data_IF_768521258199
#
_entry.id   IF_768521258199
#
_cell.length_a   1.000
_cell.length_b   1.000
_cell.length_c   1.000
_cell.angle_alpha   90.00
_cell.angle_beta   90.00
_cell.angle_gamma   90.00
#
_symmetry.space_group_name_H-M   'P 1'
#
loop_
_entity.id
_entity.type
_entity.pdbx_description
1 polymer ?
#
# COMPACT_ATOMS: atom_id res chain seq x y z
N UNK A 1 3.15 -13.94 23.78
CA UNK A 1 3.43 -12.90 22.72
C UNK A 1 4.04 -11.71 23.21
N UNK A 2 4.98 -11.22 23.28
CA UNK A 2 6.08 -10.04 23.93
C UNK A 2 5.04 -8.87 24.00
N UNK A 3 5.83 -8.09 25.21
CA UNK A 3 4.71 -6.86 24.76
C UNK A 3 5.20 -5.73 24.20
N UNK A 4 6.47 -5.71 23.38
CA UNK A 4 6.66 -4.89 22.11
C UNK A 4 6.27 -5.15 21.11
N UNK A 5 5.75 -6.91 21.01
CA UNK A 5 5.37 -6.89 19.64
C UNK A 5 3.60 -6.48 19.64
N UNK A 6 3.22 -6.73 21.02
CA UNK A 6 1.85 -6.06 20.80
C UNK A 6 1.94 -4.51 21.07
N UNK A 7 2.50 -3.78 21.18
CA UNK A 7 2.39 -2.08 21.43
C UNK A 7 2.50 -1.86 20.12
N UNK A 8 3.88 -2.72 19.46
CA UNK A 8 3.93 -2.38 18.05
C UNK A 8 2.65 -2.33 16.92
N UNK A 9 2.38 -3.89 17.18
CA UNK A 9 0.73 -4.13 16.50
C UNK A 9 -0.38 -2.86 16.91
N UNK A 10 -0.60 -2.50 18.04
CA UNK A 10 -1.34 -1.53 18.55
C UNK A 10 -1.49 -0.24 17.41
N UNK A 11 -0.18 -0.13 17.38
CA UNK A 11 0.21 1.45 16.77
C UNK A 11 0.58 1.41 15.31
N UNK A 12 -0.01 -0.07 15.15
CA UNK A 12 0.16 0.04 13.24
C UNK A 12 1.49 0.20 12.84
N UNK A 13 2.57 -0.81 13.52
CA UNK A 13 4.48 -0.19 13.43
C UNK A 13 4.52 -1.88 12.50
N UNK A 14 3.77 -2.73 12.40
CA UNK A 14 3.76 -4.50 12.17
C UNK A 14 4.00 -4.00 10.88
N UNK A 15 5.30 -4.88 10.13
CA UNK A 15 5.16 -5.02 8.62
C UNK A 15 6.34 -6.22 8.73
N UNK A 16 5.98 -6.87 7.03
CA UNK A 16 6.46 -8.26 7.15
C UNK A 16 8.03 -8.65 7.11
N UNK A 17 8.67 -9.04 8.46
CA UNK A 17 9.93 -9.28 9.32
C UNK A 17 11.07 -9.78 7.76
N UNK A 18 10.48 -10.31 7.24
CA UNK A 18 10.83 -10.80 6.07
C UNK A 18 11.44 -10.44 4.79
N UNK A 19 10.85 -9.59 4.73
CA UNK A 19 10.89 -8.99 3.28
C UNK A 19 12.02 -7.66 3.35
N UNK A 20 12.10 -7.11 4.37
CA UNK A 20 12.70 -5.54 4.04
C UNK A 20 13.31 -5.22 5.78
N UNK A 21 14.58 -4.64 5.68
CA UNK A 21 15.54 -3.67 6.47
C UNK A 21 14.04 -2.80 7.29
N UNK A 22 14.25 -2.75 8.96
CA UNK A 22 13.80 -1.61 9.40
C UNK A 22 12.61 -1.63 9.96
N UNK A 23 12.38 -3.81 9.97
CA UNK A 23 11.36 -3.57 10.50
C UNK A 23 11.02 -4.06 12.35
N UNK A 24 9.94 -2.63 12.65
CA UNK A 24 9.84 -2.58 14.10
C UNK A 24 9.70 -3.98 14.97
N UNK A 25 8.25 -4.97 14.65
CA UNK A 25 7.66 -5.76 14.64
C UNK A 25 6.72 -6.84 13.38
N UNK A 26 6.93 -7.75 13.74
CA UNK A 26 6.23 -8.57 12.78
C UNK A 26 4.42 -9.12 12.82
N UNK A 27 4.05 -9.40 12.08
CA UNK A 27 2.49 -8.96 11.85
C UNK A 27 1.91 -10.42 12.67
N UNK A 28 0.91 -9.98 13.43
CA UNK A 28 0.60 -10.72 14.03
C UNK A 28 -0.43 -12.13 13.50
N UNK A 29 0.22 -12.97 12.93
CA UNK A 29 -0.43 -13.96 12.39
C UNK A 29 -1.22 -13.76 10.93
N UNK A 30 -1.65 -13.03 11.15
CA UNK A 30 -2.48 -12.03 9.72
C UNK A 30 -1.56 -11.34 8.93
N UNK A 31 -1.38 -12.31 8.09
CA UNK A 31 -0.41 -11.68 7.23
C UNK A 31 -0.68 -10.45 6.10
N UNK A 32 -2.02 -10.34 5.60
CA UNK A 32 -2.66 -9.07 5.02
C UNK A 32 -2.27 -7.98 6.07
N UNK A 33 -2.20 -7.86 7.28
CA UNK A 33 -2.11 -6.77 7.78
C UNK A 33 -1.55 -5.92 7.75
N UNK A 34 -0.22 -6.34 7.28
CA UNK A 34 0.93 -5.45 7.05
C UNK A 34 0.44 -4.31 5.88
N UNK A 35 -0.30 -4.30 5.12
CA UNK A 35 -1.15 -3.03 4.03
C UNK A 35 -1.89 -2.07 4.56
N UNK A 36 -2.59 -2.87 6.15
CA UNK A 36 -2.92 -1.85 6.75
C UNK A 36 -2.27 -1.13 7.64
N UNK A 37 -1.42 -1.14 7.76
CA UNK A 37 -0.40 -0.46 8.94
C UNK A 37 0.12 0.56 7.82
N UNK A 38 0.41 0.36 6.75
CA UNK A 38 1.02 1.35 5.41
C UNK A 38 0.05 2.12 5.72
N UNK A 39 -1.48 1.27 5.00
CA UNK A 39 -2.52 2.77 4.91
C UNK A 39 -2.65 3.86 6.00
N UNK A 40 -2.98 3.22 7.64
CA UNK A 40 -2.93 3.82 8.71
C UNK A 40 -1.97 5.05 8.92
N UNK A 41 -1.06 4.72 8.57
CA UNK A 41 0.39 6.03 8.55
C UNK A 41 0.10 6.65 7.38
N UNK A 42 -0.56 6.22 6.31
CA UNK A 42 -0.44 7.27 5.38
C UNK A 42 -1.82 8.52 5.75
N UNK A 43 -2.73 8.06 5.80
CA UNK A 43 -3.89 9.17 6.54
C UNK A 43 -2.59 9.77 7.48
N UNK A 44 -1.91 9.02 8.72
CA UNK A 44 -1.49 10.02 9.47
C UNK A 44 -0.67 10.65 8.97
N UNK A 45 0.27 10.82 7.78
CA UNK A 45 0.79 11.73 7.37
C UNK A 45 0.75 12.57 6.11
N UNK A 46 -0.70 12.33 6.09
CA UNK A 46 -1.66 13.23 4.53
C UNK A 46 -1.99 14.63 6.03
N UNK A 47 -2.61 14.22 7.04
CA UNK A 47 -2.93 15.25 8.12
C UNK A 47 -2.05 16.03 8.26
N UNK A 48 -0.83 16.03 8.77
CA UNK A 48 0.38 16.96 8.98
C UNK A 48 0.16 17.79 7.51
N UNK A 49 1.05 17.43 6.42
CA UNK A 49 0.57 17.46 5.23
C UNK A 49 -0.64 18.56 4.68
N UNK A 50 -1.71 18.02 5.30
CA UNK A 50 -2.75 18.96 4.78
C UNK A 50 -3.10 20.25 5.31
N UNK A 51 -2.65 20.42 7.26
CA UNK A 51 -3.00 21.30 8.14
C UNK A 51 -1.89 22.01 8.19
N UNK A 52 -0.74 21.80 7.62
CA UNK A 52 0.53 22.69 8.05
C UNK A 52 0.35 23.89 6.35
N UNK A 53 0.74 24.82 7.00
CA UNK A 53 1.29 26.13 6.41
C UNK A 53 1.79 26.09 5.24
N UNK A 54 2.11 25.33 4.24
CA UNK A 54 2.53 25.06 3.08
C UNK A 54 1.85 24.67 1.84
N UNK A 55 2.69 25.96 1.20
CA UNK A 55 1.88 25.72 -0.54
C UNK A 55 2.07 24.18 -1.11
N UNK A 56 0.45 24.51 -1.97
CA UNK A 56 0.13 22.56 -2.29
C UNK A 56 1.47 22.11 -3.06
N UNK A 57 2.00 23.10 -4.06
CA UNK A 57 3.08 22.74 -5.21
C UNK A 57 4.11 22.45 -4.46
N UNK A 58 4.36 22.62 -3.24
CA UNK A 58 5.48 21.87 -2.65
C UNK A 58 5.78 20.79 -1.41
N UNK A 59 4.22 20.55 -1.22
CA UNK A 59 3.88 19.25 -0.80
C UNK A 59 4.44 18.02 -1.44
N UNK A 60 3.96 17.77 -2.49
CA UNK A 60 4.31 16.56 -3.09
C UNK A 60 6.28 16.47 -3.10
N UNK A 61 6.97 17.40 -3.32
CA UNK A 61 8.78 17.28 -3.15
C UNK A 61 8.63 17.65 -1.67
N UNK A 62 7.95 17.36 -0.34
CA UNK A 62 8.70 17.06 0.55
C UNK A 62 8.20 15.76 0.37
N UNK A 63 6.86 15.06 0.27
CA UNK A 63 6.77 13.39 0.12
C UNK A 63 8.42 12.75 -0.79
N UNK A 64 8.86 13.38 -1.74
CA UNK A 64 9.53 12.46 -2.57
C UNK A 64 10.72 12.81 -1.78
N UNK A 65 10.97 14.14 -1.02
CA UNK A 65 12.71 14.14 -0.53
C UNK A 65 12.49 13.19 0.88
N UNK A 66 11.32 13.26 1.74
CA UNK A 66 11.39 12.07 2.72
C UNK A 66 11.39 10.37 2.13
N UNK A 67 10.69 10.06 0.76
CA UNK A 67 11.34 8.98 0.68
C UNK A 67 12.60 8.71 -0.10
N UNK A 68 13.02 9.50 -0.82
CA UNK A 68 14.47 9.61 -1.14
C UNK A 68 15.77 9.52 0.15
N UNK A 69 15.19 10.29 1.23
CA UNK A 69 15.62 9.79 2.80
C UNK A 69 15.50 8.61 3.14
N UNK A 70 14.05 7.92 3.39
CA UNK A 70 13.99 6.98 3.16
C UNK A 70 14.56 5.33 2.65
N UNK A 71 15.27 5.71 1.16
CA UNK A 71 15.36 4.90 0.60
C UNK A 71 17.11 5.09 0.94
N UNK A 72 17.83 6.12 1.04
CA UNK A 72 18.97 5.81 1.31
C UNK A 72 19.00 5.74 2.75
N UNK A 73 18.33 5.88 3.44
CA UNK A 73 18.42 5.00 5.27
C UNK A 73 18.46 3.85 5.11
N UNK A 74 17.95 3.55 3.97
CA UNK A 74 17.42 1.85 3.63
C UNK A 74 18.88 1.51 3.08
N UNK A 75 19.28 1.95 2.26
CA UNK A 75 20.68 1.55 1.18
C UNK A 75 21.98 1.57 2.19
N UNK A 76 22.02 2.11 3.24
CA UNK A 76 22.90 2.52 4.15
C UNK A 76 22.94 1.60 5.26
N UNK A 77 22.00 0.57 4.75
CA UNK A 77 21.98 -0.77 6.03
C UNK A 77 23.09 -1.91 5.39
N UNK A 78 23.26 -1.56 4.00
CA UNK A 78 24.79 -2.71 3.38
C UNK A 78 25.61 -2.62 3.86
N UNK A 79 25.79 -3.72 4.35
CA UNK A 79 27.29 -3.67 4.91
C UNK A 79 28.30 -2.98 4.11
N UNK A 80 28.30 -3.64 2.86
CA UNK A 80 29.76 -2.79 1.76
C UNK A 80 29.39 -0.95 2.00
N UNK A 81 28.23 -0.45 1.76
CA UNK A 81 27.87 0.64 1.56
C UNK A 81 28.65 0.88 3.32
N UNK A 82 27.89 0.80 3.89
CA UNK A 82 28.63 1.43 5.54
C UNK A 82 30.39 1.23 5.51
N UNK A 83 30.75 0.06 5.20
CA UNK A 83 32.61 -0.01 5.42
C UNK A 83 33.06 1.02 3.93
N UNK A 84 32.47 1.53 3.05
CA UNK A 84 33.06 2.32 2.05
C UNK A 84 32.46 3.51 2.22
N UNK A 85 31.48 4.20 3.00
CA UNK A 85 31.43 5.38 3.76
C UNK A 85 31.97 5.86 5.23
N UNK A 86 32.74 4.56 5.27
CA UNK A 86 33.27 4.61 7.00
C UNK A 86 32.53 4.87 7.91
N UNK A 87 30.98 4.36 7.75
CA UNK A 87 29.93 4.45 8.31
C UNK A 87 29.82 2.91 9.65
N UNK A 88 29.30 3.53 11.15
CA UNK A 88 29.77 1.82 11.77
C UNK A 88 28.47 1.42 11.50
N UNK A 89 27.33 0.97 12.33
CA UNK A 89 26.01 -0.40 12.58
C UNK A 89 25.11 0.25 12.27
N UNK A 90 24.84 0.85 11.14
CA UNK A 90 23.52 1.81 10.34
C UNK A 90 22.40 1.00 10.67
N UNK A 91 21.35 1.37 11.59
CA UNK A 91 19.99 0.45 10.94
C UNK A 91 18.90 1.87 11.02
N UNK A 92 18.79 1.18 9.47
CA UNK A 92 17.41 1.95 8.85
C UNK A 92 16.07 2.40 10.24
N UNK A 93 16.20 3.47 9.77
CA UNK A 93 15.03 3.98 10.81
C UNK A 93 13.37 3.30 10.15
N UNK A 94 12.84 2.33 11.19
CA UNK A 94 12.07 1.87 10.79
C UNK A 94 10.84 2.33 9.89
N UNK A 95 10.57 3.68 10.25
CA UNK A 95 9.15 4.58 9.58
C UNK A 95 9.57 4.66 8.05
N UNK A 96 11.07 4.50 7.92
CA UNK A 96 11.98 4.49 6.52
C UNK A 96 10.80 3.47 5.54
N UNK A 97 10.10 2.38 5.24
CA UNK A 97 9.39 1.82 4.76
C UNK A 97 8.15 2.29 4.18
N UNK A 98 7.44 2.64 5.40
CA UNK A 98 6.35 3.26 5.09
C UNK A 98 6.17 5.03 4.34
N UNK A 99 7.44 5.75 4.67
CA UNK A 99 8.39 6.95 3.88
C UNK A 99 8.34 6.78 2.52
N UNK A 100 9.09 5.57 2.36
CA UNK A 100 9.74 4.88 0.75
C UNK A 100 8.65 4.38 -0.35
N UNK A 101 6.97 4.18 0.29
CA UNK A 101 6.34 3.84 -0.75
C UNK A 101 4.94 4.71 -0.41
N UNK A 102 5.32 6.11 0.53
CA UNK A 102 4.37 6.97 -0.03
C UNK A 102 4.07 7.79 -0.94
N UNK A 103 5.12 8.18 -2.07
CA UNK A 103 4.91 8.51 -3.31
C UNK A 103 3.78 7.74 -4.22
N UNK A 104 3.35 6.45 -4.06
CA UNK A 104 2.98 6.16 -4.53
C UNK A 104 1.68 6.48 -4.68
N UNK A 105 1.27 6.21 -2.99
CA UNK A 105 -0.39 6.99 -2.68
C UNK A 105 -0.43 8.80 -2.63
N UNK A 106 0.94 9.33 -2.86
CA UNK A 106 0.70 11.08 -3.18
C UNK A 106 0.37 11.13 -4.49
N UNK A 107 0.95 10.05 -5.42
CA UNK A 107 0.89 10.41 -6.70
C UNK A 107 -1.28 10.23 -6.81
N UNK A 108 -1.72 9.28 -6.69
CA UNK A 108 -2.89 9.51 -6.66
C UNK A 108 -3.69 10.52 -5.89
N UNK A 109 -3.15 11.09 -5.08
CA UNK A 109 -3.96 12.58 -4.31
C UNK A 109 -3.64 13.72 -5.76
N UNK A 110 -2.35 13.98 -6.06
CA UNK A 110 -2.37 14.58 -6.94
C UNK A 110 -2.90 14.44 -8.38
N UNK A 111 -3.39 13.68 -8.62
CA UNK A 111 -4.34 13.11 -9.88
C UNK A 111 -6.14 13.08 -9.41
N UNK A 112 -6.17 12.70 -8.31
CA UNK A 112 -7.93 13.00 -7.73
C UNK A 112 -8.09 14.71 -7.23
N UNK A 113 -6.88 15.47 -7.04
CA UNK A 113 -7.03 16.93 -6.75
C UNK A 113 -7.16 17.75 -8.50
N UNK A 114 -5.99 16.52 -9.06
CA UNK A 114 -6.74 17.82 -10.71
C UNK A 114 -7.37 17.69 -11.25
N UNK A 115 -8.28 16.05 -10.99
CA UNK A 115 -9.62 15.44 -11.05
C UNK A 115 -10.83 16.58 -10.74
N UNK A 116 -10.46 16.64 -9.63
CA UNK A 116 -11.13 17.79 -9.16
C UNK A 116 -11.82 19.47 -9.23
N UNK A 117 -10.21 20.05 -9.93
CA UNK A 117 -10.20 21.39 -10.17
C UNK A 117 -10.38 21.53 -11.59
N UNK A 118 -10.01 20.74 -12.53
CA UNK A 118 -10.27 20.87 -14.17
C UNK A 118 -11.34 19.80 -14.25
N UNK A 119 -11.49 18.92 -13.86
CA UNK A 119 -12.50 17.49 -14.35
C UNK A 119 -11.63 16.93 -15.45
N UNK A 120 -10.57 17.17 -14.90
CA UNK A 120 -9.04 16.09 -16.10
C UNK A 120 -8.06 15.68 -15.67
N UNK A 121 -6.95 15.36 -15.98
CA UNK A 121 -6.21 14.41 -15.35
C UNK A 121 -5.17 14.91 -16.69
N UNK A 122 -4.03 15.52 -16.74
CA UNK A 122 -2.82 15.97 -17.67
C UNK A 122 -1.51 15.04 -17.51
N UNK A 123 -0.73 14.90 -18.56
CA UNK A 123 0.87 13.99 -18.30
C UNK A 123 1.34 15.29 -17.85
N UNK A 124 1.50 16.43 -18.07
CA UNK A 124 2.28 17.82 -17.36
C UNK A 124 1.88 17.63 -16.22
N UNK A 125 1.06 17.82 -15.37
CA UNK A 125 0.78 17.81 -13.64
C UNK A 125 1.36 17.19 -13.09
N UNK A 126 0.98 15.55 -14.13
CA UNK A 126 1.24 14.59 -13.27
C UNK A 126 3.10 14.08 -13.57
N UNK A 127 3.13 14.52 -14.61
CA UNK A 127 4.81 14.29 -14.74
C UNK A 127 5.83 14.37 -13.44
N UNK A 128 5.95 15.28 -12.92
CA UNK A 128 6.88 15.22 -11.62
C UNK A 128 6.81 13.90 -10.90
N UNK A 129 5.52 12.88 -10.44
CA UNK A 129 4.90 12.16 -10.12
C UNK A 129 5.57 10.80 -10.63
N UNK A 130 4.84 10.41 -12.30
CA UNK A 130 6.06 9.85 -13.30
C UNK A 130 7.22 9.20 -13.01
N UNK A 131 7.74 10.86 -12.76
CA UNK A 131 10.07 11.09 -13.45
C UNK A 131 10.06 10.23 -11.84
N UNK A 132 9.36 10.32 -10.50
CA UNK A 132 9.46 9.78 -9.28
C UNK A 132 9.82 8.45 -9.20
N UNK A 133 8.21 8.23 -10.24
CA UNK A 133 8.31 6.58 -9.54
C UNK A 133 8.94 5.58 -10.79
N UNK A 134 9.47 5.89 -12.08
CA UNK A 134 10.38 5.37 -12.54
C UNK A 134 11.83 5.66 -11.72
N UNK A 135 12.31 6.91 -11.26
CA UNK A 135 13.28 7.12 -10.64
C UNK A 135 13.50 5.99 -9.74
N UNK A 136 12.76 6.13 -8.84
CA UNK A 136 12.56 4.55 -7.76
C UNK A 136 12.33 3.28 -8.10
N UNK A 137 12.06 2.98 -9.44
CA UNK A 137 11.88 1.88 -9.93
C UNK A 137 13.07 1.33 -10.75
N UNK A 138 13.76 2.15 -11.55
CA UNK A 138 15.32 1.98 -11.73
C UNK A 138 16.29 1.88 -10.07
N UNK A 139 16.15 2.77 -9.15
CA UNK A 139 16.88 2.87 -8.38
C UNK A 139 17.00 1.42 -7.09
N UNK A 140 15.62 0.62 -7.36
CA UNK A 140 15.51 -0.61 -7.06
C UNK A 140 15.98 -1.59 -7.80
N UNK A 141 15.34 -1.62 -9.04
CA UNK A 141 16.43 -2.40 -10.35
C UNK A 141 17.60 -2.58 -10.15
N UNK A 142 18.45 -1.62 -10.30
CA UNK A 142 19.87 -1.68 -9.29
C UNK A 142 20.18 -2.25 -8.34
N UNK A 143 19.49 -1.95 -7.68
CA UNK A 143 19.64 -2.63 -6.13
C UNK A 143 19.62 -4.18 -6.20
N UNK A 144 18.34 -4.31 -7.22
CA UNK A 144 18.13 -6.33 -7.33
C UNK A 144 19.74 -6.36 -8.01
N UNK A 145 20.06 -5.97 -8.74
CA UNK A 145 20.92 -6.45 -9.71
C UNK A 145 22.26 -6.44 -9.22
N UNK A 146 22.44 -6.05 -7.84
CA UNK A 146 23.92 -5.74 -7.27
C UNK A 146 24.15 -7.61 -6.64
N UNK A 147 25.17 -8.20 -6.76
CA UNK A 147 25.26 -9.44 -6.21
C UNK A 147 25.25 -9.33 -4.95
N UNK A 148 25.20 -8.81 -3.83
CA UNK A 148 24.89 -8.73 -2.73
C UNK A 148 23.44 -8.74 -2.09
N UNK A 149 22.36 -9.35 -2.48
CA UNK A 149 21.44 -8.99 -2.58
C UNK A 149 20.88 -9.97 -1.40
N UNK A 150 21.69 -11.08 -1.41
CA UNK A 150 21.89 -12.18 0.05
C UNK A 150 22.54 -11.04 1.23
N UNK A 151 21.68 -10.62 1.94
CA UNK A 151 22.50 -9.93 3.20
C UNK A 151 21.53 -11.08 4.12
N UNK A 152 22.79 -11.49 5.07
CA UNK A 152 22.49 -12.31 6.42
C UNK A 152 22.53 -11.63 7.37
N UNK A 153 21.09 -11.45 7.98
CA UNK A 153 21.14 -10.61 9.40
C UNK A 153 20.72 -11.35 10.22
N UNK A 154 21.52 -11.48 11.57
CA UNK A 154 21.03 -11.85 12.61
C UNK A 154 19.95 -11.24 13.08
N UNK A 155 18.86 -12.21 13.35
CA UNK A 155 17.47 -12.00 14.05
C UNK A 155 17.68 -12.61 14.84
N UNK A 156 18.24 -12.27 16.41
CA UNK A 156 17.82 -13.24 17.29
C UNK A 156 18.63 -14.75 17.92
N UNK A 157 20.06 -14.42 17.17
CA UNK A 157 20.49 -15.28 17.13
C UNK A 157 20.77 -16.47 15.99
N UNK A 158 20.01 -15.73 15.24
CA UNK A 158 19.85 -16.96 13.74
C UNK A 158 20.49 -16.28 12.79
N UNK A 159 21.41 -16.34 11.75
CA UNK A 159 21.49 -15.92 11.13
C UNK A 159 20.42 -16.73 9.96
N UNK A 160 19.68 -15.72 8.96
CA UNK A 160 18.96 -15.54 8.08
C UNK A 160 19.16 -15.14 6.83
N UNK A 161 19.13 -15.62 6.28
CA UNK A 161 19.20 -15.35 4.41
C UNK A 161 17.96 -14.16 4.05
N UNK A 162 17.82 -12.92 4.31
CA UNK A 162 17.11 -12.05 3.94
C UNK A 162 17.15 -12.21 2.72
N UNK A 163 16.34 -12.84 1.43
CA UNK A 163 16.15 -12.27 0.47
C UNK A 163 15.25 -11.06 0.50
N UNK A 164 16.25 -9.68 -0.01
CA UNK A 164 15.61 -9.06 -0.48
C UNK A 164 14.83 -9.06 -1.45
N UNK A 165 13.57 -9.45 -1.30
CA UNK A 165 12.85 -9.24 -2.64
C UNK A 165 12.58 -8.50 -3.21
N UNK A 166 12.21 -8.43 -4.28
CA UNK A 166 12.29 -7.39 -5.57
C UNK A 166 10.65 -6.98 -5.33
N UNK A 167 10.34 -6.56 -3.98
CA UNK A 167 9.03 -6.20 -3.46
C UNK A 167 8.76 -4.73 -3.77
N UNK A 168 10.25 -4.33 -3.70
CA UNK A 168 9.61 -2.41 -3.67
C UNK A 168 9.65 -2.38 -5.02
N UNK A 169 10.80 -2.81 -6.30
CA UNK A 169 10.17 -2.84 -7.43
C UNK A 169 9.48 -3.31 -7.88
N UNK A 170 8.44 -4.18 -7.58
CA UNK A 170 7.35 -5.02 -7.95
C UNK A 170 6.28 -3.50 -7.75
N UNK A 171 6.26 -2.60 -6.32
CA UNK A 171 5.31 -2.11 -6.12
C UNK A 171 5.62 -0.46 -7.24
N UNK A 172 6.87 -0.10 -6.87
CA UNK A 172 7.14 1.16 -7.99
C UNK A 172 6.71 0.80 -9.50
N UNK A 173 7.56 -0.52 -9.88
CA UNK A 173 7.23 -0.49 -11.70
C UNK A 173 5.97 -0.60 -11.58
N UNK A 174 5.63 -1.52 -11.05
CA UNK A 174 3.30 -1.38 -11.57
C UNK A 174 2.82 -0.14 -11.30
N UNK A 175 3.55 0.42 -10.16
CA UNK A 175 2.39 1.91 -9.68
C UNK A 175 3.22 2.69 -11.23
N UNK A 176 4.57 2.96 -11.61
CA UNK A 176 5.07 3.62 -12.38
C UNK A 176 4.08 3.69 -13.95
N UNK A 177 4.28 1.93 -13.97
CA UNK A 177 3.28 1.27 -15.69
C UNK A 177 2.38 1.39 -15.71
N UNK A 178 1.19 1.71 -14.20
CA UNK A 178 -0.74 2.21 -14.21
C UNK A 178 -0.60 3.34 -14.68
N UNK A 179 0.42 4.48 -13.29
CA UNK A 179 0.33 5.79 -13.41
C UNK A 179 0.91 6.04 -15.40
N UNK A 180 1.76 5.47 -15.74
CA UNK A 180 1.95 6.04 -17.21
C UNK A 180 1.07 6.03 -18.47
N UNK A 181 0.71 4.46 -18.23
CA UNK A 181 -0.25 4.01 -18.90
C UNK A 181 -1.33 4.16 -19.04
N UNK A 182 -2.06 4.64 -17.85
CA UNK A 182 -3.57 5.64 -17.41
C UNK A 182 -3.41 6.81 -17.93
N UNK A 183 -2.33 7.63 -17.90
CA UNK A 183 -1.98 8.78 -18.46
C UNK A 183 -2.23 9.01 -20.10
N UNK A 184 -1.18 8.02 -20.54
CA UNK A 184 -1.18 7.80 -22.09
C UNK A 184 -3.03 7.16 -22.50
N UNK A 185 -3.78 6.64 -22.25
CA UNK A 185 -4.64 5.58 -22.15
C UNK A 185 -5.89 7.42 -21.81
N UNK A 186 -5.82 7.77 -21.20
CA UNK A 186 -6.38 8.82 -21.39
C UNK A 186 -6.35 10.14 -21.88
N UNK A 187 -5.25 10.31 -22.39
CA UNK A 187 -4.46 11.03 -23.47
C UNK A 187 -5.68 10.30 -24.81
N UNK A 188 -5.60 9.40 -24.55
CA UNK A 188 -6.30 8.71 -26.24
C UNK A 188 -8.07 8.70 -26.19
N UNK A 189 -8.02 9.19 -25.15
CA UNK A 189 -10.13 9.37 -24.71
C UNK A 189 -10.54 7.83 -24.35
N UNK A 190 -9.48 7.20 -23.53
CA UNK A 190 -10.22 6.28 -23.18
C UNK A 190 -10.21 4.31 -24.23
N UNK A 191 -10.04 4.73 -25.18
CA UNK A 191 -10.90 3.44 -26.11
C UNK A 191 -10.36 2.24 -25.51
N UNK A 192 -12.07 1.56 -25.56
CA UNK A 192 -12.46 0.66 -24.94
C UNK A 192 -12.49 0.50 -23.09
N UNK A 193 -12.88 1.22 -23.01
CA UNK A 193 -12.71 1.73 -21.49
C UNK A 193 -13.78 0.60 -20.96
N UNK A 194 -15.09 0.97 -21.22
CA UNK A 194 -16.36 0.23 -21.19
C UNK A 194 -16.59 -1.65 -20.92
N UNK A 195 -15.62 -1.50 -22.17
CA UNK A 195 -15.57 -3.12 -22.48
C UNK A 195 -14.38 -4.12 -21.77
N UNK A 196 -13.50 -3.09 -21.42
CA UNK A 196 -12.38 -3.92 -20.44
C UNK A 196 -12.09 -3.57 -18.74
N UNK A 197 -12.08 -2.42 -18.49
CA UNK A 197 -12.28 -1.90 -17.21
C UNK A 197 -13.30 -1.63 -16.78
N UNK A 198 -13.86 -0.80 -17.13
CA UNK A 198 -15.89 -0.33 -17.33
C UNK A 198 -16.50 -1.48 -16.97
N UNK A 199 -16.28 -2.72 -16.85
CA UNK A 199 -17.45 -3.64 -16.73
C UNK A 199 -17.16 -4.34 -15.10
N UNK A 200 -15.89 -4.25 -14.55
CA UNK A 200 -15.60 -4.21 -13.06
C UNK A 200 -16.56 -3.19 -12.61
N UNK A 201 -16.56 -2.11 -13.14
CA UNK A 201 -17.82 -1.15 -12.18
C UNK A 201 -18.65 -1.89 -11.59
N UNK A 202 -19.61 -3.04 -12.10
CA UNK A 202 -20.26 -3.34 -11.04
C UNK A 202 -19.37 -4.23 -9.82
N UNK A 203 -18.77 -4.52 -9.68
CA UNK A 203 -18.09 -5.20 -8.82
C UNK A 203 -17.38 -3.97 -7.33
N UNK A 204 -16.95 -3.22 -7.76
CA UNK A 204 -16.79 -2.16 -7.45
C UNK A 204 -17.35 -1.62 -6.07
N UNK A 205 -18.62 -2.03 -5.38
CA UNK A 205 -19.48 -1.95 -4.30
C UNK A 205 -19.20 -2.82 -3.49
N UNK A 206 -18.92 -4.47 -3.97
CA UNK A 206 -18.41 -5.39 -3.10
C UNK A 206 -16.49 -5.60 -3.21
N UNK A 207 -16.01 -4.82 -3.29
CA UNK A 207 -14.40 -5.29 -3.81
C UNK A 207 -13.33 -5.13 -2.48
N UNK A 208 -13.72 -4.36 -1.37
CA UNK A 208 -13.58 -4.10 -0.17
C UNK A 208 -13.93 -5.09 0.92
N UNK A 209 -14.81 -5.43 0.64
CA UNK A 209 -15.40 -6.70 1.01
C UNK A 209 -14.63 -8.38 0.50
N UNK A 210 -14.61 -8.35 -0.69
CA UNK A 210 -13.83 -8.96 -1.47
C UNK A 210 -12.24 -9.36 -0.87
N UNK A 211 -11.87 -8.28 -0.87
CA UNK A 211 -10.50 -8.13 0.16
C UNK A 211 -10.32 -8.36 1.63
N UNK A 212 -11.59 -8.13 2.60
CA UNK A 212 -11.38 -8.86 3.66
C UNK A 212 -11.72 -10.36 3.62
N UNK A 213 -12.74 -10.32 3.26
CA UNK A 213 -13.39 -11.94 3.55
C UNK A 213 -12.50 -13.23 2.60
N UNK A 214 -11.73 -12.66 1.66
CA UNK A 214 -11.22 -13.62 1.07
C UNK A 214 -10.59 -15.18 2.06
N UNK A 215 -9.33 -14.49 2.70
CA UNK A 215 -8.76 -15.42 3.63
C UNK A 215 -9.37 -15.83 4.60
N UNK A 216 -10.20 -15.22 5.45
CA UNK A 216 -11.42 -16.10 6.32
C UNK A 216 -11.65 -17.44 5.59
N UNK A 217 -12.44 -17.04 4.48
CA UNK A 217 -13.09 -18.45 3.56
C UNK A 217 -12.22 -19.36 3.11
N UNK A 218 -10.84 -18.82 2.35
CA UNK A 218 -9.89 -19.59 1.93
C UNK A 218 -9.27 -20.70 3.14
N UNK A 219 -9.32 -19.99 4.35
CA UNK A 219 -8.88 -20.75 5.54
C UNK A 219 -9.82 -22.20 5.68
N UNK A 220 -10.88 -21.74 5.81
CA UNK A 220 -12.45 -22.31 6.23
C UNK A 220 -12.17 -23.34 5.29
N UNK A 221 -12.26 -23.10 4.01
CA UNK A 221 -12.54 -24.02 3.08
C UNK A 221 -11.10 -25.39 3.25
N UNK A 222 -10.08 -24.71 3.59
CA UNK A 222 -8.76 -25.62 3.17
C UNK A 222 -8.45 -26.90 4.34
N UNK A 223 -9.36 -26.25 5.51
CA UNK A 223 -9.70 -26.79 6.61
C UNK A 223 -11.11 -28.02 6.47
N UNK A 224 -11.60 -27.63 5.57
CA UNK A 224 -12.62 -28.64 4.73
C UNK A 224 -11.95 -30.07 3.67
N UNK A 225 -13.41 -31.10 3.89
CA UNK A 225 -12.98 -32.06 2.83
C UNK A 225 -13.03 -31.33 1.09
N UNK A 226 -13.20 -30.26 1.19
CA UNK A 226 -13.36 -29.82 -0.22
C UNK A 226 -11.57 -29.38 -0.89
N UNK A 227 -10.86 -29.09 0.03
CA UNK A 227 -9.51 -28.94 -0.41
C UNK A 227 -9.62 -29.86 -1.22
N UNK A 228 -9.62 -30.99 -1.25
CA UNK A 228 -8.86 -32.33 -1.92
C UNK A 228 -9.40 -32.86 -3.50
N UNK A 229 -10.38 -31.75 -3.82
CA UNK A 229 -11.77 -31.74 -4.68
C UNK A 229 -11.21 -29.66 -5.34
N UNK A 230 -10.65 -29.70 -6.39
CA UNK A 230 -9.94 -28.37 -6.73
C UNK A 230 -10.85 -27.72 -7.16
N UNK A 231 -12.27 -27.92 -8.27
CA UNK A 231 -13.20 -27.40 -8.98
C UNK A 231 -14.24 -27.03 -7.75
N UNK A 232 -14.08 -27.85 -6.92
CA UNK A 232 -15.47 -27.78 -6.32
C UNK A 232 -14.96 -26.79 -5.18
N UNK A 233 -13.47 -26.93 -4.52
CA UNK A 233 -13.10 -25.91 -3.92
C UNK A 233 -13.65 -24.33 -4.54
N UNK A 234 -12.80 -24.10 -5.89
CA UNK A 234 -12.74 -23.13 -6.76
C UNK A 234 -14.32 -22.26 -6.33
N UNK A 235 -15.23 -23.70 -7.05
CA UNK A 235 -16.70 -22.60 -7.09
C UNK A 235 -17.16 -22.45 -5.33
N UNK A 236 -16.75 -23.11 -4.74
CA UNK A 236 -16.98 -22.96 -2.95
C UNK A 236 -16.58 -21.58 -2.50
N UNK A 237 -15.01 -21.41 -3.01
CA UNK A 237 -14.33 -20.50 -2.52
C UNK A 237 -14.88 -18.92 -3.43
N UNK A 238 -15.19 -19.14 -4.44
CA UNK A 238 -15.65 -17.77 -5.42
C UNK A 238 -17.16 -17.47 -5.22
N UNK A 239 -17.73 -18.11 -4.51
CA UNK A 239 -19.66 -18.29 -4.16
C UNK A 239 -19.26 -17.93 -2.83
N UNK A 240 -18.50 -18.30 -1.70
CA UNK A 240 -18.47 -18.22 -0.82
C UNK A 240 -17.91 -16.12 0.27
N UNK A 241 -16.98 -16.26 -1.47
CA UNK A 241 -16.40 -14.63 -1.06
C UNK A 241 -17.48 -13.40 -1.95
N UNK A 242 -17.71 -13.93 -2.92
CA UNK A 242 -18.90 -12.92 -3.81
C UNK A 242 -20.13 -12.90 -2.94
N UNK A 243 -20.87 -13.99 -2.53
CA UNK A 243 -21.98 -13.77 -1.51
C UNK A 243 -21.60 -12.78 0.03
N UNK A 244 -21.01 -13.76 0.79
CA UNK A 244 -20.36 -12.74 1.52
C UNK A 244 -20.33 -11.50 1.75
N UNK A 245 -19.12 -10.72 0.64
CA UNK A 245 -18.88 -9.25 0.28
C UNK A 245 -19.77 -9.18 0.17
N UNK A 246 -20.92 -9.29 -0.66
CA UNK A 246 -22.21 -8.64 -1.26
C UNK A 246 -23.07 -8.67 0.09
N UNK A 247 -23.16 -9.24 0.58
CA UNK A 247 -24.29 -9.32 2.03
C UNK A 247 -23.50 -8.57 3.14
N UNK A 248 -22.47 -8.30 3.04
CA UNK A 248 -21.92 -6.96 3.85
C UNK A 248 -21.80 -5.81 3.62
N UNK A 249 -21.64 -6.09 2.17
CA UNK A 249 -21.44 -4.15 1.55
C UNK A 249 -22.47 -4.02 1.02
N UNK A 250 -23.37 -4.39 0.72
CA UNK A 250 -24.20 -4.54 0.01
C UNK A 250 -26.02 -4.07 1.07
N UNK A 251 -26.13 -4.98 1.78
CA UNK A 251 -27.30 -6.00 2.23
C UNK A 251 -27.28 -4.69 3.58
N UNK A 252 -26.31 -5.08 4.79
CA UNK A 252 -25.89 -4.96 5.67
C UNK A 252 -25.35 -3.38 5.94
N UNK A 253 -24.30 -2.66 4.82
CA UNK A 253 -24.22 -1.94 4.76
C UNK A 253 -24.35 -0.38 4.54
N UNK A 254 -25.80 -1.37 3.61
CA UNK A 254 -26.91 -0.48 3.53
C UNK A 254 -28.04 -0.14 4.19
N UNK A 255 -28.17 -0.98 5.17
CA UNK A 255 -29.44 -1.09 6.53
C UNK A 255 -28.79 -0.19 7.84
N UNK A 256 -27.01 -0.21 7.90
CA UNK A 256 -26.10 0.88 9.17
C UNK A 256 -26.03 2.40 8.43
N UNK A 257 -26.43 2.59 7.20
CA UNK A 257 -26.59 3.64 6.41
C UNK A 257 -28.13 4.00 6.73
N UNK A 258 -28.58 3.41 6.75
CA UNK A 258 -30.29 3.62 6.91
C UNK A 258 -30.84 3.87 8.20
N UNK A 259 -30.11 3.56 9.01
CA UNK A 259 -30.24 3.56 10.45
C UNK A 259 -29.31 4.90 11.06
N UNK A 260 -28.08 5.14 10.37
CA UNK A 260 -27.62 6.21 10.96
C UNK A 260 -27.41 7.49 10.16
N UNK A 261 -27.98 7.86 8.96
CA UNK A 261 -28.71 9.05 8.54
C UNK A 261 -29.41 10.10 9.43
N UNK A 262 -30.06 9.49 10.38
CA UNK A 262 -31.00 10.45 11.22
C UNK A 262 -29.97 11.12 12.06
N UNK A 263 -28.92 10.34 12.62
CA UNK A 263 -28.32 10.96 13.75
C UNK A 263 -27.29 11.77 13.08
N UNK A 264 -27.17 11.86 11.58
CA UNK A 264 -25.85 13.23 10.98
C UNK A 264 -26.50 14.25 10.50
N UNK A 265 -27.73 14.05 10.47
CA UNK A 265 -28.75 15.27 9.60
C UNK A 265 -29.02 15.91 11.36
N UNK A 266 -29.28 15.31 12.79
CA UNK A 266 -29.21 16.09 13.64
C UNK A 266 -28.00 16.91 13.87
N UNK A 267 -27.17 16.86 14.21
CA UNK A 267 -26.17 17.48 14.34
C UNK A 267 -24.94 18.18 13.10
N UNK A 268 -26.35 18.49 11.98
CA UNK A 268 -26.39 19.87 11.01
C UNK A 268 -26.92 21.08 11.15
N UNK A 269 -27.35 21.50 12.09
CA UNK A 269 -28.26 22.72 12.90
C UNK A 269 -27.42 23.20 12.90
N UNK A 270 -26.80 24.64 12.69
CA UNK A 270 -25.84 25.63 13.21
C UNK A 270 -26.79 25.84 14.44
N UNK A 271 -26.48 25.84 15.49
CA UNK A 271 -26.50 26.41 17.16
C UNK A 271 -26.22 28.20 16.31
N UNK A 272 -27.20 28.78 15.84
CA UNK A 272 -27.14 30.33 15.67
C UNK A 272 -26.97 30.94 17.28
#
# INVERSE_FOLDING_TARGET
>A
MDRRTLLGNLAMLQDALHFKPGVYVDTFHNGPAWSLSYEWWYYMMFFPLLVAPIAWRVRKYIVFALAALAFVSSALVIPDVQKALGLGEWHSFGFANFLLLFPVWWAGVEMAREYQETSRVTIGRQLPSVVVLWIFTFAFAAWYAMPQHHLYADVGGVEREMKFEAGELKHFGFAAVLLTGGLLWNALGWPLFDKTVGVFERLAPISYGIYIIHMPVLFALKASPLRDQPWLFASAFLLGVGLLSYLLEVVVQGWINAATRPLLSRSGSPRG
#
